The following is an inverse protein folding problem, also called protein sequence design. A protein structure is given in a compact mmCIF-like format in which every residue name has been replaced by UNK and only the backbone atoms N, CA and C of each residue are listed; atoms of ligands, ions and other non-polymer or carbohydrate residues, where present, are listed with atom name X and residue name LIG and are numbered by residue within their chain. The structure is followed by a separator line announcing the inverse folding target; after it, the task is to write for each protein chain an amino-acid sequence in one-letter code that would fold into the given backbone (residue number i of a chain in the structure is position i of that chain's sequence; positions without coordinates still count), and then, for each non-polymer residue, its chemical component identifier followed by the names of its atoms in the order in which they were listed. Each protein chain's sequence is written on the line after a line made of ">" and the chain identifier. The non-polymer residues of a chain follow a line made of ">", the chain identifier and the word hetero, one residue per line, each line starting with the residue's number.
data_IF_109899165900
#
_entry.id   IF_109899165900
#
_cell.length_a   1.000
_cell.length_b   1.000
_cell.length_c   1.000
_cell.angle_alpha   90.00
_cell.angle_beta   90.00
_cell.angle_gamma   90.00
#
_symmetry.space_group_name_H-M   'P 1'
#
loop_
_entity.id
_entity.type
_entity.pdbx_description
1 polymer ?
#
# COMPACT_ATOMS: atom_id res chain seq x y z
N UNK A 1 -9.13 -7.02 12.86
CA UNK A 1 -8.81 -5.25 12.37
C UNK A 1 -9.19 -3.90 12.89
N UNK A 2 -8.63 -3.39 13.37
CA UNK A 2 -9.02 -2.18 14.04
C UNK A 2 -9.31 -0.92 13.42
N UNK A 3 -10.32 -0.23 14.05
CA UNK A 3 -10.94 1.46 13.14
C UNK A 3 -9.57 2.23 12.73
N UNK A 4 -8.06 2.21 13.12
CA UNK A 4 -7.08 2.71 12.81
C UNK A 4 -5.99 1.67 11.42
N UNK A 5 -6.39 0.44 11.81
CA UNK A 5 -5.76 -0.30 10.81
C UNK A 5 -6.57 -0.13 9.36
N UNK A 6 -7.94 -0.08 9.47
CA UNK A 6 -9.15 0.21 8.51
C UNK A 6 -8.59 1.77 7.56
N UNK A 7 -8.57 2.22 8.66
CA UNK A 7 -8.35 3.66 7.97
C UNK A 7 -6.65 3.86 7.46
N UNK A 8 -6.01 3.59 7.91
CA UNK A 8 -4.36 3.68 7.34
C UNK A 8 -4.74 2.70 6.05
N UNK A 9 -5.37 1.51 6.41
CA UNK A 9 -5.15 0.43 4.84
C UNK A 9 -6.31 1.44 3.76
N UNK A 10 -6.81 2.24 4.08
CA UNK A 10 -7.86 3.39 3.27
C UNK A 10 -7.03 4.42 2.72
N UNK A 11 -6.32 5.13 3.39
CA UNK A 11 -4.71 5.91 3.38
C UNK A 11 -3.45 5.70 1.81
N UNK A 12 -3.64 4.52 2.17
CA UNK A 12 -2.12 3.44 1.56
C UNK A 12 -2.98 3.05 0.17
N UNK A 13 -3.96 2.54 0.27
CA UNK A 13 -4.71 2.44 -0.89
C UNK A 13 -5.10 3.41 -2.05
N UNK A 14 -5.38 4.99 -1.19
CA UNK A 14 -5.70 5.88 -1.98
C UNK A 14 -4.51 6.47 -2.91
N UNK A 15 -2.85 6.08 -1.89
CA UNK A 15 -1.78 6.79 -2.20
C UNK A 15 -1.71 5.96 -3.55
N UNK A 16 -1.38 4.67 -3.28
CA UNK A 16 -1.21 3.68 -4.37
C UNK A 16 -2.17 3.73 -5.73
N UNK A 17 -2.96 4.36 -5.65
CA UNK A 17 -4.23 4.75 -6.56
C UNK A 17 -3.63 6.06 -7.30
N UNK A 18 -3.54 7.20 -6.62
CA UNK A 18 -2.91 8.08 -7.08
C UNK A 18 -1.47 7.88 -7.86
N UNK A 19 -0.92 7.18 -7.26
CA UNK A 19 0.42 6.54 -7.91
C UNK A 19 0.57 6.36 -9.45
N UNK A 20 -0.30 5.23 -8.98
CA UNK A 20 -1.17 4.68 -10.83
C UNK A 20 -1.16 5.32 -11.28
N UNK A 21 -1.76 6.80 -11.04
CA UNK A 21 -2.48 7.46 -12.23
C UNK A 21 -1.12 8.31 -12.89
N UNK A 22 -0.14 8.50 -12.28
CA UNK A 22 0.92 9.17 -12.53
C UNK A 22 1.62 8.13 -14.12
N UNK A 23 2.45 8.87 -14.94
CA UNK A 23 2.88 8.66 -16.14
C UNK A 23 4.13 7.90 -15.68
N UNK A 24 5.25 8.11 -14.59
CA UNK A 24 6.31 7.62 -13.92
C UNK A 24 5.86 7.21 -12.78
N UNK A 25 5.91 5.95 -12.21
CA UNK A 25 5.05 5.35 -10.80
C UNK A 25 6.63 5.21 -10.46
N UNK A 26 6.13 5.40 -8.71
CA UNK A 26 7.49 5.53 -7.69
C UNK A 26 7.02 5.01 -6.52
N UNK A 27 6.88 3.73 -6.17
CA UNK A 27 5.95 3.06 -5.05
C UNK A 27 7.05 3.02 -4.08
N UNK A 28 8.68 2.92 -4.29
CA UNK A 28 9.58 2.92 -3.28
C UNK A 28 9.19 3.15 -2.59
N UNK A 29 8.70 4.33 -1.63
CA UNK A 29 8.26 5.19 -0.42
C UNK A 29 6.89 5.00 -0.18
N UNK A 30 6.08 4.13 -0.78
CA UNK A 30 4.66 3.69 -0.93
C UNK A 30 5.46 2.23 0.50
N UNK A 31 5.91 1.48 -0.50
CA UNK A 31 6.55 0.12 -0.16
C UNK A 31 7.55 0.41 1.77
N UNK A 32 8.12 1.25 1.59
CA UNK A 32 8.62 1.38 2.26
C UNK A 32 7.45 1.72 3.61
N UNK A 33 6.94 2.52 3.55
CA UNK A 33 5.95 2.53 4.42
C UNK A 33 4.59 1.63 4.85
N UNK A 34 4.47 0.44 4.08
CA UNK A 34 4.13 -0.73 4.17
C UNK A 34 4.74 -1.30 5.10
N UNK A 35 6.32 -1.56 5.12
CA UNK A 35 7.10 -2.53 5.44
C UNK A 35 7.03 -2.14 7.11
N UNK A 36 7.10 -0.67 7.19
CA UNK A 36 7.18 0.25 8.61
C UNK A 36 5.64 -0.22 9.50
N UNK A 37 4.62 0.31 8.74
CA UNK A 37 2.99 -0.24 9.26
C UNK A 37 3.27 -1.33 9.23
N UNK A 38 3.37 -2.79 8.47
CA UNK A 38 3.39 -3.93 8.69
C UNK A 38 3.98 -4.54 10.17
N UNK A 39 5.61 -3.78 10.58
CA UNK A 39 6.47 -4.08 11.48
C UNK A 39 5.56 -3.86 12.54
N UNK A 40 4.82 -2.07 12.57
CA UNK A 40 4.50 -2.02 13.93
C UNK A 40 2.79 -2.17 14.11
N UNK A 41 2.32 -2.98 13.45
CA UNK A 41 1.18 -4.01 13.68
C UNK A 41 -0.09 -2.79 13.54
N UNK A 42 0.40 -2.13 12.24
CA UNK A 42 -0.68 -0.91 11.70
C UNK A 42 -1.45 -1.06 10.51
N UNK A 43 -1.15 -2.48 9.71
CA UNK A 43 -1.58 -2.91 8.76
C UNK A 43 -1.62 -4.40 9.08
N UNK A 44 -2.41 -4.87 8.51
CA UNK A 44 -2.80 -6.16 8.63
C UNK A 44 -1.53 -6.97 7.49
N UNK A 45 -1.24 -8.62 7.46
CA UNK A 45 -0.74 -9.34 6.71
C UNK A 45 -1.72 -9.36 5.43
N UNK A 46 -2.83 -9.31 5.30
CA UNK A 46 -4.09 -9.40 4.41
C UNK A 46 -4.02 -8.43 3.42
N UNK A 47 -3.94 -6.86 4.09
CA UNK A 47 -3.80 -5.77 3.82
C UNK A 47 -2.33 -5.35 2.72
N UNK A 48 -1.27 -5.87 3.78
CA UNK A 48 0.04 -5.90 2.73
C UNK A 48 0.22 -6.51 1.58
N UNK A 49 -0.56 -7.84 1.82
CA UNK A 49 -0.56 -8.24 0.53
C UNK A 49 -1.59 -7.91 -1.21
N UNK A 50 -2.36 -7.13 -0.80
CA UNK A 50 -3.56 -6.82 -1.28
C UNK A 50 -2.76 -5.28 -2.04
N UNK A 51 -2.08 -4.55 -0.90
CA UNK A 51 -1.62 -3.53 -1.66
C UNK A 51 -0.30 -3.98 -2.75
N UNK A 52 0.86 -4.91 -2.11
CA UNK A 52 2.19 -5.74 -3.15
C UNK A 52 1.34 -5.71 -4.28
N UNK A 53 -0.22 -6.92 -3.93
CA UNK A 53 -0.71 -7.25 -5.59
C UNK A 53 -1.31 -5.76 -6.47
N UNK A 54 -1.54 -4.79 -6.08
CA UNK A 54 -2.09 -3.57 -6.58
C UNK A 54 -0.50 -3.58 -7.24
N UNK A 55 0.36 -3.14 -6.54
CA UNK A 55 2.00 -2.81 -6.97
C UNK A 55 2.01 -3.62 -7.93
N UNK A 56 2.50 -5.11 -7.78
CA UNK A 56 2.84 -5.71 -9.06
C UNK A 56 2.08 -5.75 -9.91
N UNK A 57 0.62 -6.14 -10.11
CA UNK A 57 -0.21 -6.04 -11.37
C UNK A 57 -0.24 -4.93 -12.59
N UNK A 58 0.63 -3.57 -11.88
CA UNK A 58 0.74 -2.49 -12.94
C UNK A 58 1.84 -2.46 -12.84
N UNK A 59 3.05 -2.68 -12.90
CA UNK A 59 4.02 -2.63 -13.33
C UNK A 59 4.53 -4.09 -14.19
N UNK A 60 3.63 -5.01 -14.27
CA UNK A 60 3.71 -6.15 -15.30
C UNK A 60 3.27 -6.27 -16.59
N UNK A 61 2.42 -4.75 -17.38
CA UNK A 61 1.87 -4.63 -18.15
C UNK A 61 2.36 -3.88 -19.29
#
# INVERSE_FOLDING_TARGET
>A
MTKMQELLGKILRSRINEELKKEIKDFKTIQETMDIFLAGDKITTEQYAEFTTLITSTTTA
#
